data_IF_808096386536
#
_entry.id   IF_808096386536
#
_cell.length_a   1.000
_cell.length_b   1.000
_cell.length_c   1.000
_cell.angle_alpha   90.00
_cell.angle_beta   90.00
_cell.angle_gamma   90.00
#
_symmetry.space_group_name_H-M   'P 1'
#
loop_
_entity.id
_entity.type
_entity.pdbx_description
1 polymer ?
#
# COMPACT_ATOMS: atom_id res chain seq x y z
N UNK A 1 -3.54 -3.67 26.57
CA UNK A 1 -3.19 -2.89 25.19
C UNK A 1 -2.58 -3.81 23.84
N UNK A 2 -3.80 -4.49 24.02
CA UNK A 2 -3.01 -5.80 22.88
C UNK A 2 -4.20 -5.89 21.51
N UNK A 3 -4.67 -5.11 21.24
CA UNK A 3 -6.02 -4.73 20.18
C UNK A 3 -5.07 -4.23 19.37
N UNK A 4 -4.49 -3.03 19.59
CA UNK A 4 -3.77 -2.36 18.83
C UNK A 4 -2.81 -2.83 17.84
N UNK A 5 -2.05 -3.80 18.53
CA UNK A 5 -1.20 -4.70 17.77
C UNK A 5 -1.74 -6.17 16.86
N UNK A 6 -2.62 -6.93 17.36
CA UNK A 6 -3.59 -7.79 16.93
C UNK A 6 -3.75 -7.20 15.54
N UNK A 7 -4.75 -5.88 15.12
CA UNK A 7 -5.25 -5.17 14.65
C UNK A 7 -3.46 -4.96 13.52
N UNK A 8 -2.88 -4.71 14.02
CA UNK A 8 -1.50 -3.97 13.26
C UNK A 8 -0.97 -5.29 12.69
N UNK A 9 -1.65 -6.69 12.84
CA UNK A 9 -0.83 -7.95 12.57
C UNK A 9 -1.75 -8.87 11.55
N UNK A 10 -2.90 -8.43 11.52
CA UNK A 10 -4.06 -8.66 10.58
C UNK A 10 -3.53 -8.20 8.74
N UNK A 11 -2.88 -9.74 7.79
CA UNK A 11 -3.11 -9.45 6.99
C UNK A 11 -4.22 -8.23 5.97
N UNK A 12 -5.12 -8.91 6.30
CA UNK A 12 -6.01 -7.70 5.37
C UNK A 12 -6.09 -6.06 5.93
N UNK A 13 -5.94 -5.94 7.27
CA UNK A 13 -5.58 -4.39 7.72
C UNK A 13 -4.34 -3.87 6.84
N UNK A 14 -3.26 -4.46 7.18
CA UNK A 14 -2.20 -4.33 6.59
C UNK A 14 -2.37 -3.72 5.01
N UNK A 15 -2.95 -4.96 4.22
CA UNK A 15 -3.33 -4.94 2.88
C UNK A 15 -4.05 -2.66 2.68
N UNK A 16 -4.79 -2.93 3.35
CA UNK A 16 -5.60 -1.79 3.28
C UNK A 16 -5.21 -0.49 3.53
N UNK A 17 -4.05 -0.79 4.45
CA UNK A 17 -3.27 0.22 5.14
C UNK A 17 -2.42 0.61 4.27
N UNK A 18 -1.57 -0.06 3.10
CA UNK A 18 -0.92 0.07 2.36
C UNK A 18 -1.78 0.65 1.38
N UNK A 19 -2.45 0.24 0.56
CA UNK A 19 -3.45 0.67 -0.46
C UNK A 19 -3.33 2.35 0.37
N UNK A 20 -4.20 2.21 1.16
CA UNK A 20 -4.10 3.89 1.57
C UNK A 20 -3.51 4.86 1.57
N UNK A 21 -2.33 4.51 2.29
CA UNK A 21 -0.73 4.89 2.03
C UNK A 21 -0.67 4.99 0.24
N UNK A 22 -0.34 4.53 -0.30
CA UNK A 22 -0.44 4.59 -2.12
C UNK A 22 -1.25 5.52 -2.76
N UNK A 23 -2.72 5.48 -2.28
CA UNK A 23 -3.34 6.61 -2.59
C UNK A 23 -3.30 8.29 -2.00
N UNK A 24 -2.44 8.38 -0.73
CA UNK A 24 -2.14 9.82 -0.69
C UNK A 24 -0.77 10.05 -1.74
N UNK A 25 -0.06 8.94 -1.45
CA UNK A 25 1.07 9.41 -2.37
C UNK A 25 0.76 9.51 -4.15
N UNK A 26 -0.08 8.93 -4.38
CA UNK A 26 -0.71 9.26 -5.80
C UNK A 26 -1.57 10.31 -5.23
N UNK A 27 -2.06 10.90 -4.82
CA UNK A 27 -2.62 12.19 -4.70
C UNK A 27 -1.88 13.71 -4.25
N UNK A 28 -0.65 13.17 -3.67
CA UNK A 28 0.33 14.66 -3.55
C UNK A 28 0.88 14.43 -5.00
N UNK A 29 1.38 13.26 -5.43
CA UNK A 29 1.96 13.16 -6.83
C UNK A 29 1.15 13.89 -7.73
N UNK A 30 0.17 13.88 -7.94
CA UNK A 30 -0.70 14.65 -8.92
C UNK A 30 -1.31 15.89 -8.79
N UNK A 31 -1.13 16.35 -7.52
CA UNK A 31 -1.18 17.15 -7.11
C UNK A 31 0.39 18.18 -7.20
N UNK A 32 1.52 17.79 -7.59
CA UNK A 32 3.04 17.89 -7.70
C UNK A 32 2.96 18.79 -8.96
N UNK A 33 3.93 19.49 -9.06
CA UNK A 33 4.22 20.96 -10.58
C UNK A 33 4.53 20.19 -11.32
N UNK A 34 5.69 19.01 -10.92
CA UNK A 34 6.20 17.80 -11.99
C UNK A 34 5.00 17.22 -12.50
N UNK A 35 3.62 17.58 -12.89
CA UNK A 35 2.82 16.16 -14.00
C UNK A 35 3.47 15.67 -15.47
N UNK A 36 4.66 16.42 -16.04
CA UNK A 36 4.64 16.20 -17.26
C UNK A 36 6.12 15.11 -17.09
N UNK A 37 7.03 14.57 -15.96
CA UNK A 37 7.50 13.69 -15.98
C UNK A 37 7.03 12.44 -15.08
N UNK A 38 5.98 12.41 -14.95
CA UNK A 38 5.33 11.31 -14.05
C UNK A 38 4.70 10.21 -15.21
N UNK A 39 4.27 9.64 -15.33
CA UNK A 39 4.01 8.42 -16.60
C UNK A 39 2.77 7.88 -15.34
N UNK A 40 1.51 8.02 -16.12
CA UNK A 40 0.02 7.28 -15.20
C UNK A 40 0.52 6.43 -14.45
N UNK A 41 1.12 5.31 -15.22
CA UNK A 41 1.49 4.03 -14.20
C UNK A 41 2.52 4.41 -12.94
N UNK A 42 3.09 5.33 -13.04
CA UNK A 42 4.56 5.64 -11.69
C UNK A 42 3.78 6.36 -10.81
N UNK A 43 2.28 7.16 -11.13
CA UNK A 43 1.02 7.62 -10.56
C UNK A 43 0.20 6.49 -9.75
N UNK A 44 -0.13 5.80 -10.35
CA UNK A 44 -0.62 4.36 -9.82
C UNK A 44 -0.23 3.36 -8.63
N UNK A 45 1.25 3.82 -8.48
CA UNK A 45 2.42 2.92 -7.49
C UNK A 45 2.19 1.69 -7.65
N UNK A 46 2.20 1.08 -8.82
CA UNK A 46 2.39 -0.26 -8.96
C UNK A 46 1.62 -0.95 -8.42
N UNK A 47 0.21 -0.52 -7.50
CA UNK A 47 -0.34 -1.11 -6.67
C UNK A 47 -0.98 -2.87 -6.92
N UNK A 48 -0.89 -2.95 -8.37
CA UNK A 48 -1.53 -3.92 -9.42
C UNK A 48 -0.15 -5.21 -9.37
N UNK A 49 1.22 -4.77 -8.77
CA UNK A 49 2.04 -5.82 -8.99
C UNK A 49 1.68 -7.23 -7.88
N UNK A 50 1.85 -8.71 -7.99
CA UNK A 50 2.03 -8.96 -7.11
C UNK A 50 2.79 -8.86 -6.25
N UNK A 51 4.30 -8.56 -5.55
CA UNK A 51 5.04 -8.43 -5.02
C UNK A 51 4.58 -7.52 -3.77
N UNK A 52 3.58 -6.84 -4.35
CA UNK A 52 2.67 -5.90 -3.40
C UNK A 52 2.46 -6.61 -2.05
N UNK A 53 1.47 -7.79 -2.46
CA UNK A 53 0.79 -8.62 -2.05
C UNK A 53 2.04 -9.89 -1.04
N UNK A 54 2.93 -9.89 -1.37
CA UNK A 54 3.78 -11.18 -0.84
C UNK A 54 4.44 -11.06 0.46
N UNK A 55 4.96 -10.09 1.11
CA UNK A 55 4.97 -9.34 2.52
C UNK A 55 3.73 -9.71 3.39
N UNK A 56 2.38 -9.30 3.03
CA UNK A 56 1.33 -9.10 3.63
C UNK A 56 1.05 -10.88 3.67
N UNK A 57 0.81 -11.67 2.12
CA UNK A 57 0.18 -13.30 2.49
C UNK A 57 1.74 -14.26 2.98
N UNK A 58 2.94 -13.88 3.65
CA UNK A 58 3.88 -14.46 4.42
C UNK A 58 3.12 -14.48 5.85
N UNK A 59 2.68 -13.03 5.96
CA UNK A 59 1.69 -13.29 7.28
C UNK A 59 0.54 -14.01 7.56
N UNK A 60 0.21 -14.80 6.41
CA UNK A 60 -1.19 -15.80 6.46
C UNK A 60 -0.88 -17.05 6.84
N UNK A 61 0.77 -17.58 6.51
CA UNK A 61 0.81 -19.06 6.82
C UNK A 61 1.44 -18.89 7.91
N UNK A 62 1.70 -18.46 9.16
CA UNK A 62 1.94 -18.55 10.51
C UNK A 62 0.38 -19.39 11.23
N UNK A 63 -0.24 -20.37 10.45
CA UNK A 63 -0.93 -21.61 11.47
C UNK A 63 0.16 -22.46 12.60
#
# INVERSE_FOLDING_TARGET
>A
MHLGVAVGQNPGYLKLRKLRAAQSISRTIANSQNRVYLSGNSLMLNIQDPAFDEGSDKLKSKK
#
